data_IF_014777374760
#
_entry.id   IF_014777374760
#
_cell.length_a   1.000
_cell.length_b   1.000
_cell.length_c   1.000
_cell.angle_alpha   90.00
_cell.angle_beta   90.00
_cell.angle_gamma   90.00
#
_symmetry.space_group_name_H-M   'P 1'
#
loop_
_entity.id
_entity.type
_entity.pdbx_description
1 polymer ?
#
# COMPACT_ATOMS: atom_id res chain seq x y z
N UNK A 1 -0.37 1.93 -31.81
CA UNK A 1 0.22 2.97 -30.94
C UNK A 1 -0.15 4.52 -30.56
N UNK A 2 -1.15 4.74 -30.50
CA UNK A 2 -1.88 5.85 -29.87
C UNK A 2 -2.67 4.94 -28.69
N UNK A 3 -3.40 4.64 -29.04
CA UNK A 3 -4.72 3.57 -28.47
C UNK A 3 -4.03 3.13 -27.24
N UNK A 4 -2.63 2.20 -27.71
CA UNK A 4 -1.93 1.29 -26.93
C UNK A 4 -1.29 2.18 -25.98
N UNK A 5 -0.66 3.58 -26.05
CA UNK A 5 -0.11 4.10 -24.84
C UNK A 5 -1.28 4.35 -23.73
N UNK A 6 -2.38 4.91 -24.56
CA UNK A 6 -3.67 5.38 -23.71
C UNK A 6 -3.91 4.60 -22.91
N UNK A 7 -4.35 2.82 -23.16
CA UNK A 7 -4.61 2.02 -22.53
C UNK A 7 -3.41 1.88 -21.39
N UNK A 8 -2.13 2.12 -21.53
CA UNK A 8 -1.28 1.81 -20.73
C UNK A 8 -1.45 2.86 -19.44
N UNK A 9 -1.60 4.10 -19.97
CA UNK A 9 -1.73 5.11 -18.79
C UNK A 9 -2.52 5.06 -17.95
N UNK A 10 -3.61 4.34 -18.22
CA UNK A 10 -4.68 4.10 -17.55
C UNK A 10 -4.95 3.24 -16.77
N UNK A 11 -4.24 2.30 -17.25
CA UNK A 11 -3.73 0.52 -16.37
C UNK A 11 -2.72 1.31 -14.98
N UNK A 12 -2.25 2.11 -15.74
CA UNK A 12 -0.91 2.74 -14.18
C UNK A 12 -1.78 3.26 -13.52
N UNK A 13 -2.59 4.62 -14.00
CA UNK A 13 -3.51 5.25 -13.22
C UNK A 13 -4.42 4.36 -12.33
N UNK A 14 -5.03 3.33 -12.38
CA UNK A 14 -5.55 2.12 -11.84
C UNK A 14 -4.72 1.07 -11.08
N UNK A 15 -3.72 0.75 -11.39
CA UNK A 15 -2.50 0.31 -10.25
C UNK A 15 -2.28 1.79 -9.56
N UNK A 16 -1.85 2.60 -9.39
CA UNK A 16 -1.53 3.90 -8.63
C UNK A 16 -2.69 3.95 -7.78
N UNK A 17 -3.81 4.04 -7.44
CA UNK A 17 -5.41 4.58 -7.06
C UNK A 17 -5.37 3.38 -6.19
N UNK A 18 -4.66 2.02 -6.52
CA UNK A 18 -4.92 0.76 -5.54
C UNK A 18 -4.33 0.61 -4.55
N UNK A 19 -2.97 1.12 -4.85
CA UNK A 19 -1.45 0.95 -4.21
C UNK A 19 -1.25 1.75 -3.28
N UNK A 20 -2.15 3.17 -3.60
CA UNK A 20 -2.07 4.37 -2.53
C UNK A 20 -3.41 3.95 -1.63
N UNK A 21 -4.31 3.21 -1.92
CA UNK A 21 -5.29 2.12 -0.94
C UNK A 21 -4.87 1.65 -0.16
N UNK A 22 -4.18 0.63 -0.82
CA UNK A 22 -2.89 -0.96 -0.30
C UNK A 22 -2.50 0.27 0.50
N UNK A 23 -1.60 1.37 0.40
CA UNK A 23 -0.60 1.40 1.66
C UNK A 23 -1.41 2.09 2.44
N UNK A 24 -2.66 2.89 2.48
CA UNK A 24 -3.21 3.43 3.48
C UNK A 24 -4.11 2.32 4.73
N UNK A 25 -4.53 1.22 3.94
CA UNK A 25 -5.27 0.04 4.43
C UNK A 25 -4.24 -0.60 5.14
N UNK A 26 -2.89 -1.10 4.83
CA UNK A 26 -2.12 -1.99 5.07
C UNK A 26 -1.40 -1.03 6.64
N UNK A 27 -1.24 0.17 6.53
CA UNK A 27 -0.79 0.91 7.85
C UNK A 27 -1.88 1.11 8.50
N UNK A 28 -3.24 1.37 8.52
CA UNK A 28 -3.88 1.34 9.31
C UNK A 28 -4.77 0.23 9.70
N UNK A 29 -4.39 -1.33 9.37
CA UNK A 29 -4.20 -2.33 9.28
C UNK A 29 -3.14 -2.76 10.82
N UNK A 30 -1.92 -2.34 10.05
CA UNK A 30 -0.76 -2.60 11.13
C UNK A 30 -1.22 -1.37 11.99
N UNK A 31 -1.81 -0.23 12.42
CA UNK A 31 -1.82 0.75 13.70
C UNK A 31 -2.55 -0.31 14.55
N UNK A 32 -3.74 -0.47 14.03
CA UNK A 32 -4.77 -1.27 14.51
C UNK A 32 -4.29 -2.16 15.78
N UNK A 33 -3.02 -3.34 15.03
CA UNK A 33 -2.56 -4.75 15.63
C UNK A 33 -1.32 -4.09 16.38
N UNK A 34 -0.80 -2.64 16.38
CA UNK A 34 -0.12 -2.02 17.44
C UNK A 34 -0.23 -1.16 18.38
N UNK A 35 -1.72 -0.75 18.22
CA UNK A 35 -2.14 -0.04 19.61
C UNK A 35 -2.72 -0.47 20.63
N UNK A 36 -2.83 -1.60 20.59
CA UNK A 36 -3.10 -2.59 21.77
C UNK A 36 -1.88 -3.00 22.82
N UNK A 37 -0.80 -2.67 21.95
CA UNK A 37 0.19 -3.50 22.47
C UNK A 37 0.97 -2.49 23.36
N UNK A 38 1.19 -1.03 22.94
CA UNK A 38 1.57 0.17 23.53
C UNK A 38 1.24 1.24 23.52
N UNK A 39 -0.22 1.45 22.75
CA UNK A 39 -0.51 2.59 22.80
C UNK A 39 0.06 3.30 21.26
N UNK A 40 -0.21 4.50 21.51
CA UNK A 40 0.51 5.30 19.96
C UNK A 40 1.94 5.28 19.55
N UNK A 41 2.61 4.92 20.42
CA UNK A 41 4.14 3.77 19.83
C UNK A 41 4.55 2.82 19.27
N UNK A 42 3.43 1.60 19.44
CA UNK A 42 3.13 0.39 18.80
C UNK A 42 2.07 0.57 18.26
N UNK A 43 1.62 1.19 17.92
CA UNK A 43 0.40 2.05 16.52
C UNK A 43 0.91 2.77 15.73
N UNK A 44 2.05 3.09 15.76
CA UNK A 44 3.05 4.21 14.69
C UNK A 44 4.10 3.12 13.74
N UNK A 45 4.79 2.26 14.74
CA UNK A 45 5.80 1.04 14.84
C UNK A 45 5.06 0.09 13.84
N UNK A 46 3.09 -0.19 14.14
CA UNK A 46 2.91 -1.23 13.37
C UNK A 46 2.19 -0.85 11.62
N UNK A 47 2.10 0.69 12.25
CA UNK A 47 1.48 1.31 11.31
C UNK A 47 2.82 1.49 9.58
N UNK A 48 4.35 1.65 9.94
CA UNK A 48 5.38 1.59 9.37
C UNK A 48 5.78 -0.03 8.94
N UNK A 49 5.51 -1.21 9.64
CA UNK A 49 5.21 -2.36 9.31
C UNK A 49 4.41 -2.82 8.60
N UNK A 50 2.88 -2.81 8.50
CA UNK A 50 2.22 -2.59 7.46
C UNK A 50 2.49 -2.02 6.44
N UNK A 51 2.53 -1.30 5.93
CA UNK A 51 2.97 -0.32 4.88
C UNK A 51 4.05 -1.14 4.32
N UNK A 52 5.43 -1.29 5.13
CA UNK A 52 6.26 -1.94 4.25
C UNK A 52 5.98 -3.42 4.11
N UNK A 53 5.36 -4.05 4.54
CA UNK A 53 4.46 -5.48 3.94
C UNK A 53 3.78 -5.39 2.61
N UNK A 54 3.39 -3.99 2.81
CA UNK A 54 2.15 -3.68 1.22
C UNK A 54 3.15 -3.83 0.38
N UNK A 55 4.39 -2.50 0.13
CA UNK A 55 5.38 -2.33 -0.40
C UNK A 55 6.04 -3.57 -0.62
N UNK A 56 6.50 -4.56 -0.38
CA UNK A 56 6.92 -5.32 -0.57
C UNK A 56 5.86 -6.44 -1.44
N UNK A 57 4.80 -6.70 -0.49
CA UNK A 57 4.14 -7.52 -1.53
C UNK A 57 3.98 -6.83 -2.63
N UNK A 58 3.56 -5.92 -3.12
CA UNK A 58 3.47 -5.40 -4.39
C UNK A 58 4.45 -5.23 -5.56
N UNK A 59 5.56 -5.02 -4.40
CA UNK A 59 6.83 -5.19 -5.28
C UNK A 59 7.34 -6.43 -5.98
N UNK A 60 6.86 -7.89 -4.89
CA UNK A 60 7.09 -9.33 -5.48
C UNK A 60 5.87 -9.62 -6.50
N UNK A 61 4.86 -9.08 -6.74
CA UNK A 61 4.15 -9.43 -7.29
C UNK A 61 3.93 -8.15 -8.64
N UNK A 62 4.68 -7.63 -8.95
CA UNK A 62 4.48 -7.02 -10.49
C UNK A 62 3.42 -6.13 -10.42
N UNK A 63 2.78 -5.71 -8.74
CA UNK A 63 1.90 -4.23 -8.99
C UNK A 63 1.97 -3.29 -9.58
N UNK A 64 3.48 -2.82 -9.54
CA UNK A 64 3.93 -1.21 -9.99
C UNK A 64 4.23 -1.40 -11.44
#
# INVERSE_FOLDING_TARGET
MATEMLASFEREKNNWAANVSGVIGAGSAGAALGFPVCGVACGSIGAKTGVTLWTWATGVTGGF
#
